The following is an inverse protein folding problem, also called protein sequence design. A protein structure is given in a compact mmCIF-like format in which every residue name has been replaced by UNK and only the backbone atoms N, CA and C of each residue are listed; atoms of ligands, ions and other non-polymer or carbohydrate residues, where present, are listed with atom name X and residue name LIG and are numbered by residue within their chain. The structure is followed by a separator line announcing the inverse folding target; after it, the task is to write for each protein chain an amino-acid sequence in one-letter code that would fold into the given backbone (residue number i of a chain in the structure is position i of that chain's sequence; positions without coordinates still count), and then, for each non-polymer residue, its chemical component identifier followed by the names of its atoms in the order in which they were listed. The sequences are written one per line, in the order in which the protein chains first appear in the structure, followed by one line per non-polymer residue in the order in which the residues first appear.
data_IF_921390638610
#
_entry.id   IF_921390638610
#
_cell.length_a   1.000
_cell.length_b   1.000
_cell.length_c   1.000
_cell.angle_alpha   90.00
_cell.angle_beta   90.00
_cell.angle_gamma   90.00
#
_symmetry.space_group_name_H-M   'P 1'
#
loop_
_entity.id
_entity.type
_entity.pdbx_description
1 polymer ?
#
# COMPACT_ATOMS: atom_id res chain seq x y z
N UNK A 1 -6.76 -0.99 -4.00
CA UNK A 1 -7.53 -1.48 -2.80
C UNK A 1 -9.32 -1.52 -4.16
N UNK A 2 -9.39 -0.61 -4.93
CA UNK A 2 -10.16 -1.29 -6.13
C UNK A 2 -10.61 -2.73 -6.39
N UNK A 3 -9.91 -3.19 -6.79
CA UNK A 3 -9.50 -4.68 -7.22
C UNK A 3 -9.96 -5.63 -6.21
N UNK A 4 -9.81 -5.14 -4.41
CA UNK A 4 -9.81 -6.21 -3.28
C UNK A 4 -11.46 -5.48 -3.17
N UNK A 5 -11.59 -4.90 -2.98
CA UNK A 5 -13.45 -4.58 -3.11
C UNK A 5 -14.10 -4.87 -3.61
N UNK A 6 -14.31 -4.96 -4.49
CA UNK A 6 -14.90 -5.39 -6.19
C UNK A 6 -14.82 -7.10 -5.75
N UNK A 7 -13.74 -7.91 -5.44
CA UNK A 7 -13.67 -9.07 -4.86
C UNK A 7 -14.74 -9.07 -4.11
N UNK A 8 -14.19 -8.73 -3.05
CA UNK A 8 -15.02 -9.00 -1.79
C UNK A 8 -16.43 -8.65 -1.76
N UNK A 9 -16.70 -8.00 -2.44
CA UNK A 9 -18.24 -7.16 -2.48
C UNK A 9 -19.12 -8.96 -3.69
N UNK A 10 -18.37 -9.44 -4.72
CA UNK A 10 -18.62 -10.68 -5.43
C UNK A 10 -18.28 -11.63 -4.56
N UNK A 11 -18.10 -11.75 -3.46
CA UNK A 11 -17.80 -12.73 -2.14
C UNK A 11 -18.78 -12.74 -1.20
N UNK A 12 -19.41 -11.62 -1.05
CA UNK A 12 -20.32 -10.74 -0.14
C UNK A 12 -21.47 -11.36 -0.26
N UNK A 13 -22.49 -11.12 -1.84
CA UNK A 13 -22.98 -11.93 -2.54
C UNK A 13 -23.36 -12.99 -2.67
N UNK A 14 -22.06 -13.73 -2.98
CA UNK A 14 -22.82 -15.23 -3.11
C UNK A 14 -22.54 -16.28 -1.60
N UNK A 15 -21.81 -15.11 -0.43
CA UNK A 15 -22.01 -15.93 0.98
C UNK A 15 -23.33 -15.25 1.65
N UNK A 16 -24.48 -15.09 0.81
CA UNK A 16 -25.46 -13.97 1.46
C UNK A 16 -25.01 -12.97 2.68
N UNK A 17 -24.11 -12.17 2.38
CA UNK A 17 -23.47 -11.20 3.57
C UNK A 17 -23.89 -9.93 3.79
N UNK A 18 -24.16 -9.89 4.62
CA UNK A 18 -25.32 -8.26 4.25
C UNK A 18 -24.10 -7.06 4.65
N UNK A 19 -21.87 -7.26 4.91
CA UNK A 19 -21.66 -6.32 5.31
C UNK A 19 -20.48 -7.49 5.05
N UNK A 20 -18.93 -6.58 4.41
CA UNK A 20 -17.47 -6.49 4.66
C UNK A 20 -16.79 -6.00 5.61
N UNK A 21 -16.22 -6.77 6.47
CA UNK A 21 -15.14 -6.56 7.38
C UNK A 21 -13.60 -6.82 6.73
N UNK A 22 -13.14 -5.22 7.07
CA UNK A 22 -11.49 -5.83 6.54
C UNK A 22 -10.35 -5.31 8.32
N UNK A 23 -9.18 -5.75 7.97
CA UNK A 23 -8.33 -5.09 9.24
C UNK A 23 -7.77 -3.81 8.68
N UNK A 24 -8.65 -3.16 8.00
CA UNK A 24 -7.76 -1.82 7.38
C UNK A 24 -7.76 -1.11 9.11
N UNK A 25 -7.01 -0.17 9.70
CA UNK A 25 -6.95 0.77 10.27
C UNK A 25 -7.73 2.38 9.49
N UNK A 26 -8.67 2.16 9.65
CA UNK A 26 -9.53 3.53 9.34
C UNK A 26 -10.47 3.72 9.22
N UNK A 27 -11.30 4.45 9.47
CA UNK A 27 -13.00 4.84 9.78
C UNK A 27 -13.49 5.23 8.67
N UNK A 28 -14.72 4.81 8.69
CA UNK A 28 -16.11 5.66 8.01
C UNK A 28 -17.29 7.10 8.55
N UNK A 29 -17.11 7.80 8.05
CA UNK A 29 -17.99 8.41 8.32
C UNK A 29 -19.30 9.19 7.82
N UNK A 30 -20.80 9.47 8.13
CA UNK A 30 -21.89 9.41 7.12
C UNK A 30 -21.69 11.16 7.64
N UNK A 31 -22.02 11.69 6.59
CA UNK A 31 -21.84 13.00 6.55
C UNK A 31 -23.16 13.31 5.12
N UNK A 32 -24.31 14.27 5.56
CA UNK A 32 -24.94 14.92 4.03
C UNK A 32 -25.73 13.94 3.44
N UNK A 33 -25.70 12.63 4.03
CA UNK A 33 -26.52 11.56 2.87
C UNK A 33 -25.38 11.00 1.93
N UNK A 34 -23.82 11.18 2.64
CA UNK A 34 -22.87 10.40 2.03
C UNK A 34 -21.98 9.89 2.57
N UNK A 35 -21.18 8.89 2.50
CA UNK A 35 -20.48 7.79 3.12
C UNK A 35 -18.96 8.62 2.78
N UNK A 36 -17.90 8.93 4.20
CA UNK A 36 -16.58 8.89 3.63
C UNK A 36 -15.51 8.26 4.55
N UNK A 37 -14.14 8.14 3.56
CA UNK A 37 -13.34 7.31 4.45
C UNK A 37 -12.91 8.21 5.06
N UNK A 38 -12.35 8.24 6.94
CA UNK A 38 -11.96 8.82 7.66
C UNK A 38 -10.48 8.16 8.35
N UNK A 39 -9.43 9.18 9.16
CA UNK A 39 -7.99 8.50 9.39
C UNK A 39 -8.59 8.28 10.88
N UNK A 40 -8.22 6.77 10.81
CA UNK A 40 -7.82 5.76 12.12
C UNK A 40 -7.42 6.64 13.44
N UNK A 41 -8.08 6.37 14.52
CA UNK A 41 -7.38 7.23 16.16
C UNK A 41 -5.81 7.11 15.56
N UNK A 42 -5.49 5.09 15.35
CA UNK A 42 -4.07 5.95 15.41
C UNK A 42 -3.59 6.11 14.20
N UNK A 43 -2.71 7.44 14.15
CA UNK A 43 -2.72 8.04 12.58
C UNK A 43 -1.15 7.45 11.85
N UNK A 44 -0.34 6.63 13.17
CA UNK A 44 1.14 5.55 12.70
C UNK A 44 0.73 4.57 11.94
N UNK A 45 -0.63 4.00 11.92
CA UNK A 45 -1.07 3.49 10.71
C UNK A 45 -2.26 3.39 10.27
N UNK A 46 -2.42 4.51 9.84
CA UNK A 46 -3.77 4.81 9.71
C UNK A 46 -3.57 4.46 7.69
N UNK A 47 -4.50 3.90 7.32
CA UNK A 47 -4.63 2.98 6.07
C UNK A 47 -5.49 4.17 5.19
N UNK A 48 -6.33 5.34 5.75
CA UNK A 48 -7.07 5.97 4.88
C UNK A 48 -6.68 6.66 3.47
N UNK A 49 -5.16 6.81 3.27
CA UNK A 49 -4.89 7.46 2.13
C UNK A 49 -5.47 6.23 1.06
N UNK A 50 -4.79 4.79 1.33
CA UNK A 50 -4.46 4.06 0.46
C UNK A 50 -6.56 3.61 0.21
N UNK A 51 -7.72 3.75 0.78
CA UNK A 51 -8.77 3.77 0.77
C UNK A 51 -9.79 4.86 0.20
N UNK A 52 -8.82 6.40 -0.08
CA UNK A 52 -8.98 7.57 -0.49
C UNK A 52 -9.94 7.42 -1.58
N UNK A 53 -9.38 6.53 -3.09
CA UNK A 53 -10.51 6.46 -3.44
C UNK A 53 -11.48 5.32 -4.11
N UNK A 54 -11.98 4.80 -2.92
CA UNK A 54 -12.91 3.67 -2.61
C UNK A 54 -14.25 4.55 -2.81
N UNK A 55 -15.39 3.85 -3.92
CA UNK A 55 -16.16 4.51 -4.01
C UNK A 55 -17.08 4.32 -2.69
N UNK A 56 -18.03 5.65 -2.70
CA UNK A 56 -19.21 5.81 -1.52
C UNK A 56 -19.71 4.11 -1.23
N UNK A 57 -20.10 3.55 -2.14
CA UNK A 57 -21.17 2.09 -2.42
C UNK A 57 -20.49 1.23 -1.62
N UNK A 58 -19.08 1.01 -1.97
CA UNK A 58 -18.29 -0.09 -0.65
C UNK A 58 -17.77 0.83 0.35
N UNK A 59 -17.82 2.00 0.34
CA UNK A 59 -17.54 2.36 1.80
C UNK A 59 -18.85 2.14 2.28
N UNK A 60 -20.07 2.33 2.33
CA UNK A 60 -21.53 2.17 2.52
C UNK A 60 -21.53 0.48 3.38
N UNK A 61 -20.87 -0.54 2.51
CA UNK A 61 -20.79 -1.91 2.32
C UNK A 61 -20.23 -2.11 3.48
N UNK A 62 -18.64 -1.72 4.01
CA UNK A 62 -17.83 -1.87 4.80
C UNK A 62 -17.50 -1.60 6.33
N UNK A 63 -17.00 -2.12 6.70
CA UNK A 63 -16.44 -2.00 8.31
C UNK A 63 -15.09 -1.79 8.25
N UNK A 64 -14.57 -1.34 9.24
CA UNK A 64 -13.35 -0.89 9.61
C UNK A 64 -12.94 -1.39 11.16
N UNK A 65 -13.27 -2.49 11.73
CA UNK A 65 -13.00 -2.76 13.08
C UNK A 65 -11.90 -1.97 13.77
N UNK A 66 -10.82 -2.13 13.23
CA UNK A 66 -9.36 -1.49 13.63
C UNK A 66 -9.33 0.21 13.92
N UNK A 67 -9.92 0.68 13.10
CA UNK A 67 -9.90 2.21 12.79
C UNK A 67 -10.26 2.33 14.44
N UNK A 68 -10.90 2.04 15.63
CA UNK A 68 -11.16 2.94 16.90
C UNK A 68 -9.69 3.17 17.67
N UNK A 69 -8.76 1.67 17.29
CA UNK A 69 -7.93 1.16 18.40
C UNK A 69 -6.42 2.56 18.26
N UNK A 70 -7.08 2.90 19.56
CA UNK A 70 -5.59 3.63 19.54
C UNK A 70 -3.82 3.30 19.67
N UNK A 71 -3.59 1.80 19.73
CA UNK A 71 -2.93 1.24 19.42
C UNK A 71 -2.77 -0.16 18.94
N UNK A 72 -1.79 -0.81 18.11
CA UNK A 72 -1.38 -2.00 17.58
C UNK A 72 -0.91 -2.79 18.64
N UNK A 73 -0.62 -2.14 19.31
CA UNK A 73 -0.68 -3.18 21.03
C UNK A 73 -1.91 -3.48 21.23
N UNK A 74 -2.68 -2.76 21.75
CA UNK A 74 -4.24 -3.16 21.85
C UNK A 74 -5.08 -4.18 21.04
N UNK A 75 -4.85 -4.55 19.67
CA UNK A 75 -4.92 -5.26 18.88
C UNK A 75 -4.36 -6.34 18.94
N UNK A 76 -3.04 -6.61 19.29
CA UNK A 76 -2.51 -8.00 19.78
C UNK A 76 -2.66 -8.10 21.25
N UNK A 77 -2.66 -7.39 22.02
CA UNK A 77 -3.40 -8.07 23.16
C UNK A 77 -4.73 -8.87 23.04
N UNK A 78 -5.29 -8.21 22.33
CA UNK A 78 -6.96 -8.98 21.79
C UNK A 78 -6.73 -10.01 21.46
N UNK A 79 -6.17 -10.25 20.33
CA UNK A 79 -5.75 -11.73 19.33
C UNK A 79 -5.00 -12.52 20.60
N UNK A 80 -3.68 -12.21 21.31
CA UNK A 80 -3.42 -12.70 22.38
C UNK A 80 -4.48 -13.49 23.36
N UNK A 81 -5.02 -12.97 23.83
CA UNK A 81 -6.05 -13.11 24.84
C UNK A 81 -7.52 -14.07 24.42
N UNK A 82 -7.32 -14.04 23.01
CA UNK A 82 -8.36 -14.81 22.20
C UNK A 82 -7.63 -16.21 21.78
N UNK A 83 -6.68 -15.86 21.83
CA UNK A 83 -5.80 -17.34 21.31
C UNK A 83 -5.29 -17.32 19.96
N UNK A 84 -5.13 -16.74 19.70
CA UNK A 84 -5.30 -16.18 17.96
C UNK A 84 -3.55 -16.37 17.51
N UNK A 85 -2.77 -17.13 16.74
CA UNK A 85 -1.71 -17.39 16.58
C UNK A 85 -1.15 -16.16 15.89
N UNK A 86 -1.49 -15.44 15.44
CA UNK A 86 -1.50 -14.08 14.78
C UNK A 86 -1.04 -12.72 15.30
N UNK A 87 -1.01 -12.98 16.89
CA UNK A 87 -0.91 -11.69 17.51
C UNK A 87 0.81 -11.15 17.98
N UNK A 88 1.82 -12.92 17.50
CA UNK A 88 3.43 -12.29 18.04
C UNK A 88 3.50 -12.43 16.12
N UNK A 89 2.92 -11.99 15.06
CA UNK A 89 3.25 -12.11 13.42
C UNK A 89 3.66 -11.13 13.29
N UNK A 90 5.06 -10.76 12.64
CA UNK A 90 5.27 -9.37 11.78
C UNK A 90 3.86 -9.06 11.15
N UNK A 91 4.16 -7.60 11.22
CA UNK A 91 3.13 -6.75 10.05
C UNK A 91 3.71 -7.19 8.69
N UNK A 92 3.00 -7.58 8.08
CA UNK A 92 3.43 -7.52 6.53
C UNK A 92 3.80 -6.31 5.97
N UNK A 93 5.29 -6.15 5.39
CA UNK A 93 5.97 -4.89 4.63
C UNK A 93 6.22 -5.44 3.12
N UNK A 94 6.10 -4.45 2.32
CA UNK A 94 5.80 -4.42 0.88
C UNK A 94 4.73 -4.87 0.22
N UNK A 95 4.81 -4.89 -0.94
CA UNK A 95 3.31 -4.81 -2.07
C UNK A 95 3.41 -6.20 -2.36
N UNK A 96 1.93 -6.74 -1.26
CA UNK A 96 1.78 -8.21 -1.27
C UNK A 96 1.95 -8.85 -2.63
N UNK A 97 1.63 -8.42 -4.06
CA UNK A 97 1.87 -9.11 -4.94
C UNK A 97 3.44 -9.30 -5.41
N UNK A 98 4.50 -8.58 -4.63
CA UNK A 98 5.77 -9.23 -5.23
C UNK A 98 6.29 -10.11 -4.25
N UNK A 99 5.05 -10.81 -3.23
CA UNK A 99 5.77 -12.00 -3.09
C UNK A 99 7.32 -12.61 -2.20
N UNK A 100 7.95 -10.86 -2.08
CA UNK A 100 9.16 -11.20 -1.41
C UNK A 100 10.38 -10.53 -2.78
N UNK A 101 9.47 -10.71 -3.88
CA UNK A 101 10.89 -10.18 -4.94
C UNK A 101 11.16 -8.90 -5.41
N UNK A 102 12.10 -8.42 -6.02
CA UNK A 102 12.52 -6.75 -5.86
C UNK A 102 11.53 -6.05 -7.09
N UNK A 103 10.73 -5.54 -6.41
CA UNK A 103 9.84 -4.75 -7.99
C UNK A 103 10.38 -4.41 -9.03
N UNK A 104 11.61 -4.65 -9.13
CA UNK A 104 12.34 -3.43 -10.34
C UNK A 104 12.22 -5.23 -11.18
N UNK A 105 12.55 -6.54 -10.65
CA UNK A 105 12.35 -7.65 -11.39
C UNK A 105 11.03 -7.66 -11.56
N UNK A 106 10.44 -7.94 -10.82
CA UNK A 106 8.50 -7.60 -11.09
C UNK A 106 8.71 -7.20 -12.49
N UNK A 107 8.97 -5.74 -12.40
CA UNK A 107 8.21 -4.94 -13.23
C UNK A 107 9.07 -5.37 -14.72
N UNK A 108 10.51 -5.75 -14.54
CA UNK A 108 10.96 -6.28 -15.58
C UNK A 108 10.73 -7.20 -16.29
N UNK A 109 9.75 -8.31 -16.06
CA UNK A 109 9.42 -9.50 -16.56
C UNK A 109 7.99 -9.08 -17.02
N UNK A 110 7.41 -7.67 -16.81
CA UNK A 110 5.70 -7.12 -17.02
C UNK A 110 5.69 -6.12 -18.19
N UNK A 111 6.84 -5.49 -17.93
CA UNK A 111 6.99 -4.56 -18.84
C UNK A 111 7.99 -4.76 -20.33
N UNK A 112 7.24 -4.80 -21.86
CA UNK A 112 7.59 -5.55 -22.61
C UNK A 112 9.44 -4.81 -22.99
N UNK A 113 10.30 -5.10 -23.20
CA UNK A 113 11.57 -5.00 -23.05
C UNK A 113 11.87 -3.89 -23.88
N UNK A 114 11.31 -3.35 -24.63
CA UNK A 114 11.39 -1.79 -26.34
C UNK A 114 10.44 -0.87 -25.18
N UNK A 115 9.80 -1.59 -23.97
CA UNK A 115 9.35 -0.05 -23.66
C UNK A 115 9.67 0.54 -22.13
N UNK A 116 10.88 0.08 -22.28
CA UNK A 116 11.98 0.53 -21.15
C UNK A 116 13.08 1.56 -21.44
N UNK A 117 12.67 2.40 -21.00
CA UNK A 117 13.37 3.77 -21.41
C UNK A 117 14.37 3.69 -20.33
N UNK A 118 15.80 3.05 -21.35
CA UNK A 118 17.35 3.12 -20.87
C UNK A 118 17.70 5.42 -20.80
N UNK A 119 18.10 5.68 -20.48
CA UNK A 119 18.59 6.74 -20.44
C UNK A 119 19.89 7.21 -19.23
N UNK A 120 20.24 8.01 -19.14
CA UNK A 120 21.44 9.00 -18.08
C UNK A 120 21.38 9.61 -17.03
N UNK A 121 21.83 9.17 -15.92
CA UNK A 121 21.57 9.78 -14.80
C UNK A 121 22.53 11.05 -14.81
N UNK A 122 22.01 12.03 -15.28
CA UNK A 122 22.51 13.84 -15.07
C UNK A 122 22.81 14.08 -13.66
N UNK A 123 23.73 14.78 -13.63
CA UNK A 123 24.38 15.59 -12.42
C UNK A 123 25.26 17.05 -12.73
N UNK A 124 23.98 18.09 -12.32
CA UNK A 124 25.11 19.84 -12.73
C UNK A 124 25.44 19.07 -14.66
N UNK A 125 24.82 19.06 -15.57
CA UNK A 125 24.57 18.37 -16.84
C UNK A 125 25.73 17.98 -17.18
N UNK A 126 26.35 17.27 -15.78
CA UNK A 126 27.18 16.02 -16.55
C UNK A 126 26.57 14.88 -16.65
N UNK A 127 26.83 13.78 -17.28
CA UNK A 127 26.34 12.29 -17.10
C UNK A 127 27.16 11.59 -16.53
N UNK A 128 26.79 11.35 -15.52
CA UNK A 128 26.96 10.07 -14.38
C UNK A 128 27.55 8.83 -15.12
N UNK A 129 25.95 7.94 -15.45
CA UNK A 129 26.52 6.51 -15.75
C UNK A 129 24.88 6.60 -16.82
N UNK A 130 24.69 4.77 -17.74
CA UNK A 130 23.51 5.21 -17.80
C UNK A 130 22.58 4.29 -16.76
N UNK A 131 21.27 4.54 -17.10
CA UNK A 131 20.13 3.76 -15.80
C UNK A 131 19.62 2.44 -16.96
N UNK A 132 19.11 1.40 -16.08
CA UNK A 132 18.63 0.39 -16.64
C UNK A 132 17.43 1.13 -17.07
N UNK A 133 16.30 1.76 -16.82
CA UNK A 133 14.80 1.92 -16.98
C UNK A 133 14.68 3.04 -16.28
N UNK A 134 13.88 4.45 -16.28
CA UNK A 134 13.29 5.04 -16.12
C UNK A 134 12.28 4.30 -15.14
N UNK A 135 11.82 3.89 -15.30
CA UNK A 135 10.43 3.08 -14.70
C UNK A 135 11.10 2.39 -13.47
N UNK A 136 12.23 2.18 -13.21
CA UNK A 136 12.54 1.66 -12.20
C UNK A 136 13.02 2.43 -10.70
N UNK A 137 12.64 3.89 -11.17
CA UNK A 137 13.10 4.74 -10.11
C UNK A 137 12.22 5.65 -9.47
N UNK A 138 12.08 6.46 -8.30
CA UNK A 138 11.16 7.38 -8.23
C UNK A 138 11.72 8.62 -7.72
N UNK A 139 10.68 9.63 -8.00
CA UNK A 139 11.25 11.05 -7.33
C UNK A 139 11.66 10.88 -5.64
N UNK A 140 12.89 11.01 -5.44
CA UNK A 140 13.53 10.91 -3.92
C UNK A 140 14.18 9.83 -3.42
N UNK A 141 14.17 8.92 -4.55
CA UNK A 141 15.15 7.67 -4.23
C UNK A 141 16.01 8.22 -3.99
N UNK A 142 16.98 7.63 -3.27
CA UNK A 142 18.11 7.47 -2.66
C UNK A 142 19.10 6.02 -3.17
N UNK A 143 18.40 4.98 -2.74
CA UNK A 143 18.97 3.28 -3.02
C UNK A 143 18.68 3.38 -4.14
N UNK A 144 20.06 2.59 -4.52
CA UNK A 144 19.69 1.46 -5.75
C UNK A 144 20.40 2.80 -7.13
N UNK A 145 20.46 3.60 -6.88
CA UNK A 145 21.35 4.55 -7.92
C UNK A 145 22.26 4.02 -8.64
N UNK A 146 23.03 3.50 -7.89
CA UNK A 146 24.87 2.92 -8.07
C UNK A 146 25.40 3.83 -8.75
N UNK A 147 25.76 5.22 -8.79
CA UNK A 147 26.40 6.13 -9.67
C UNK A 147 27.73 6.53 -9.39
N UNK A 148 28.59 5.55 -7.97
CA UNK A 148 29.50 5.63 -7.63
C UNK A 148 30.00 7.30 -6.84
N UNK A 149 29.19 8.14 -6.93
CA UNK A 149 29.26 9.21 -6.82
C UNK A 149 29.33 9.37 -4.77
N UNK A 150 30.25 9.84 -4.39
CA UNK A 150 30.96 9.99 -3.21
C UNK A 150 29.97 11.05 -2.35
N UNK A 151 28.82 11.24 -2.34
CA UNK A 151 27.85 12.09 -1.74
C UNK A 151 26.70 11.24 -2.18
N UNK A 152 25.49 10.98 -1.00
CA UNK A 152 24.50 10.57 -1.02
C UNK A 152 23.92 11.66 -2.57
N UNK A 153 23.28 10.73 -3.44
CA UNK A 153 22.39 11.77 -4.50
C UNK A 153 21.09 11.27 -4.28
N UNK A 154 20.00 11.80 -4.75
CA UNK A 154 18.76 11.49 -5.04
C UNK A 154 18.19 12.19 -6.46
N UNK A 155 17.16 11.11 -6.83
CA UNK A 155 16.08 11.53 -8.39
C UNK A 155 15.52 12.81 -8.26
N UNK A 156 15.49 13.24 -8.86
CA UNK A 156 14.81 14.78 -8.79
C UNK A 156 14.14 15.07 -10.17
#
# INVERSE_FOLDING_TARGET
EYAKFRYLFEQMQKHNADKIATGHYARKTFKNGHWFIAKATNLKKDQSYYLSLLDEFYIGLSEFPLGEFASKYQVRKIAEELGLEVFGKKDSQDVCFLEGEDYREYLSKKIPSDKIKKGNFIYKGEILKEHEGVEFYTVGQRKGLKTGFHKPLYVV
#
